data_IF_694493032938
#
_entry.id   IF_694493032938
#
_cell.length_a   1.000
_cell.length_b   1.000
_cell.length_c   1.000
_cell.angle_alpha   90.00
_cell.angle_beta   90.00
_cell.angle_gamma   90.00
#
_symmetry.space_group_name_H-M   'P 1'
#
loop_
_entity.id
_entity.type
_entity.pdbx_description
1 polymer ?
#
# COMPACT_ATOMS: atom_id res chain seq x y z
N UNK A 1 7.31 22.62 -9.96
CA UNK A 1 7.05 21.89 -9.78
C UNK A 1 6.59 21.20 -9.71
N UNK A 2 6.84 21.34 -9.97
CA UNK A 2 6.10 21.02 -10.26
C UNK A 2 6.05 19.73 -10.28
N UNK A 3 6.38 19.28 -10.68
CA UNK A 3 6.31 17.94 -11.54
C UNK A 3 5.36 17.67 -10.23
N UNK A 4 5.28 18.19 -8.65
CA UNK A 4 5.42 17.59 -7.62
C UNK A 4 3.58 17.60 -7.55
N UNK A 5 3.39 16.15 -7.09
CA UNK A 5 1.85 16.22 -6.74
C UNK A 5 1.87 16.35 -5.20
N UNK A 6 0.72 17.19 -4.89
CA UNK A 6 0.04 17.40 -3.42
C UNK A 6 0.49 15.78 -2.35
N UNK A 7 0.39 15.68 -1.48
CA UNK A 7 0.45 14.77 -0.83
C UNK A 7 -0.99 14.61 -0.71
N UNK A 8 -2.21 15.18 -0.89
CA UNK A 8 -3.48 14.73 -1.15
C UNK A 8 -3.91 13.61 -2.14
N UNK A 9 -3.20 14.59 -3.35
CA UNK A 9 -2.95 12.85 -4.54
C UNK A 9 -2.49 11.93 -3.62
N UNK A 10 -1.25 11.88 -3.25
CA UNK A 10 -0.46 10.28 -3.57
C UNK A 10 -1.11 9.70 -2.23
N UNK A 11 -1.60 10.65 -0.94
CA UNK A 11 -2.67 9.44 -0.06
C UNK A 11 -3.88 9.08 -1.16
N UNK A 12 -4.42 9.83 -1.46
CA UNK A 12 -5.64 9.22 -2.32
C UNK A 12 -4.89 8.14 -3.46
N UNK A 13 -4.27 8.10 -3.95
CA UNK A 13 -3.53 6.97 -4.49
C UNK A 13 -2.96 5.82 -3.44
N UNK A 14 -2.69 5.87 -2.56
CA UNK A 14 -2.82 4.87 -1.50
C UNK A 14 -3.98 3.88 -0.78
N UNK A 15 -5.06 5.19 -1.20
CA UNK A 15 -6.25 4.81 -0.61
C UNK A 15 -7.13 3.90 -1.76
N UNK A 16 -6.68 3.91 -3.05
CA UNK A 16 -7.48 3.18 -4.34
C UNK A 16 -7.11 1.99 -4.51
N UNK A 17 -5.73 2.17 -3.73
CA UNK A 17 -5.27 0.72 -4.19
C UNK A 17 -5.40 -0.04 -3.30
N UNK A 18 -5.04 0.23 -2.19
CA UNK A 18 -6.08 -0.59 -0.87
C UNK A 18 -7.34 -1.54 -1.57
N UNK A 19 -8.29 -0.65 -1.66
CA UNK A 19 -9.66 -0.71 -2.00
C UNK A 19 -9.53 -1.23 -2.73
N UNK A 20 -8.60 -1.48 -4.13
CA UNK A 20 -8.91 -2.89 -5.47
C UNK A 20 -8.52 -3.79 -4.96
N UNK A 21 -7.13 -3.59 -3.88
CA UNK A 21 -6.77 -5.38 -3.86
C UNK A 21 -7.78 -5.78 -2.86
N UNK A 22 -8.10 -5.01 -1.70
CA UNK A 22 -9.09 -5.66 -0.72
C UNK A 22 -10.57 -6.34 -1.54
N UNK A 23 -10.89 -5.14 -2.51
CA UNK A 23 -12.20 -5.84 -3.26
C UNK A 23 -11.88 -7.07 -4.39
N UNK A 24 -10.80 -6.76 -4.32
CA UNK A 24 -10.32 -8.33 -5.36
C UNK A 24 -10.12 -9.13 -4.56
N UNK A 25 -9.67 -9.44 -3.40
CA UNK A 25 -9.59 -10.06 -2.65
C UNK A 25 -10.41 -11.02 -1.59
N UNK A 26 -11.71 -10.15 -1.77
CA UNK A 26 -13.17 -10.40 -0.65
C UNK A 26 -13.30 -11.60 -0.90
N UNK A 27 -13.60 -12.30 0.56
CA UNK A 27 -14.61 -13.81 0.36
C UNK A 27 -13.06 -14.61 -0.07
N UNK A 28 -11.91 -14.44 -0.53
CA UNK A 28 -10.83 -15.32 -1.30
C UNK A 28 -10.25 -16.04 -0.18
N UNK A 29 -10.25 -17.18 0.17
CA UNK A 29 -9.60 -17.83 1.25
C UNK A 29 -7.89 -17.88 0.52
N UNK A 30 -7.18 -18.15 1.80
CA UNK A 30 -5.42 -18.34 1.48
C UNK A 30 -5.10 -19.36 0.07
N UNK A 31 -5.95 -20.40 0.21
CA UNK A 31 -5.35 -21.46 -0.61
C UNK A 31 -5.70 -21.21 -2.01
N UNK A 32 -7.09 -20.28 -2.21
CA UNK A 32 -7.40 -19.56 -3.29
C UNK A 32 -6.52 -18.66 -4.02
N UNK A 33 -5.91 -17.52 -2.95
CA UNK A 33 -5.47 -17.00 -3.42
C UNK A 33 -4.10 -17.31 -3.86
N UNK A 34 -3.68 -18.61 -3.10
CA UNK A 34 -2.43 -19.13 -3.31
C UNK A 34 -2.19 -19.32 -4.78
N UNK A 35 -3.26 -20.06 -5.34
CA UNK A 35 -3.53 -20.91 -6.35
C UNK A 35 -3.75 -19.67 -7.86
N UNK A 36 -4.40 -18.52 -7.32
CA UNK A 36 -4.10 -17.33 -8.14
C UNK A 36 -3.34 -16.33 -9.03
N UNK A 37 -2.98 -16.92 -9.75
CA UNK A 37 -1.52 -16.59 -10.43
C UNK A 37 -2.25 -14.74 -10.76
N UNK A 38 -3.12 -14.31 -11.07
CA UNK A 38 -3.88 -13.14 -11.40
C UNK A 38 -4.17 -12.19 -9.96
N UNK A 39 -4.75 -12.91 -8.82
CA UNK A 39 -4.50 -11.94 -7.53
C UNK A 39 -3.20 -11.91 -6.64
N UNK A 40 -1.77 -12.91 -6.92
CA UNK A 40 -1.02 -12.59 -6.70
C UNK A 40 -0.40 -11.13 -7.59
N UNK A 41 -0.42 -11.10 -8.37
CA UNK A 41 -0.04 -9.61 -9.58
C UNK A 41 -0.36 -9.12 -9.24
N UNK A 42 -2.16 -8.77 -9.44
CA UNK A 42 -2.71 -7.65 -8.38
C UNK A 42 -2.36 -6.84 -7.24
N UNK A 43 -1.87 -8.19 -6.45
CA UNK A 43 -1.15 -7.55 -5.09
C UNK A 43 -0.20 -7.32 -5.18
N UNK A 44 1.07 -7.45 -5.70
CA UNK A 44 2.28 -6.66 -5.72
C UNK A 44 2.17 -5.61 -6.79
N UNK A 45 1.24 -5.54 -7.68
CA UNK A 45 1.58 -4.15 -8.43
C UNK A 45 0.83 -3.14 -7.78
N UNK A 46 -0.45 -3.65 -6.50
CA UNK A 46 -1.10 -2.54 -5.88
C UNK A 46 0.27 -2.18 -4.85
N UNK A 47 0.91 -2.80 -3.93
CA UNK A 47 1.79 -2.51 -3.29
C UNK A 47 3.53 -1.78 -3.76
N UNK A 48 3.49 -1.93 -5.63
CA UNK A 48 3.92 -1.28 -6.01
C UNK A 48 3.86 0.33 -5.49
N UNK A 49 2.45 0.37 -6.29
CA UNK A 49 2.04 1.50 -6.36
C UNK A 49 2.37 2.38 -5.22
N UNK A 50 1.54 1.60 -4.05
CA UNK A 50 1.36 1.90 -2.95
C UNK A 50 2.71 2.45 -1.89
N UNK A 51 3.93 1.92 -2.55
CA UNK A 51 5.20 1.53 -2.24
C UNK A 51 5.76 3.38 -2.81
N UNK A 52 5.82 3.44 -3.80
CA UNK A 52 5.97 4.42 -4.90
C UNK A 52 5.51 6.14 -4.56
N UNK A 53 4.02 5.39 -3.97
CA UNK A 53 3.27 6.91 -3.80
C UNK A 53 3.97 7.40 -2.20
N UNK A 54 3.97 6.38 -0.98
CA UNK A 54 4.26 6.78 0.09
C UNK A 54 5.81 7.53 -0.24
N UNK A 55 7.02 7.19 -1.01
CA UNK A 55 7.74 7.39 -0.94
C UNK A 55 8.38 8.53 -1.16
N UNK A 56 7.12 9.44 -2.28
CA UNK A 56 6.84 10.63 -2.32
C UNK A 56 6.23 11.64 -1.08
N UNK A 57 5.52 11.25 -0.37
CA UNK A 57 5.27 12.09 1.24
C UNK A 57 6.12 12.18 1.70
N UNK A 58 5.49 13.77 1.58
CA UNK A 58 6.86 14.55 3.15
C UNK A 58 7.59 13.91 4.14
N UNK A 59 8.64 13.91 4.69
CA UNK A 59 9.03 13.43 5.90
C UNK A 59 8.17 13.97 7.17
N UNK A 60 8.38 15.04 6.78
CA UNK A 60 7.31 15.98 7.81
C UNK A 60 6.21 15.32 8.13
N UNK A 61 5.19 15.15 7.00
CA UNK A 61 3.88 14.96 7.14
C UNK A 61 3.96 13.12 7.54
N UNK A 62 4.72 12.93 7.02
CA UNK A 62 4.53 10.99 7.41
C UNK A 62 5.05 11.01 9.17
N UNK A 63 5.81 12.00 8.98
CA UNK A 63 6.53 11.65 10.45
C UNK A 63 5.45 11.80 11.35
N UNK A 64 4.23 12.55 11.65
CA UNK A 64 3.28 12.93 12.08
C UNK A 64 1.87 11.59 12.57
N UNK A 65 2.21 10.40 12.04
CA UNK A 65 1.58 9.73 11.39
C UNK A 65 2.37 8.57 11.73
N UNK A 66 3.16 8.14 13.02
CA UNK A 66 4.17 6.81 13.48
C UNK A 66 3.06 5.43 13.39
N UNK A 67 2.11 5.87 13.50
CA UNK A 67 1.07 4.75 13.71
C UNK A 67 1.42 3.34 12.10
N UNK A 68 1.78 3.86 11.04
CA UNK A 68 1.94 3.36 9.90
C UNK A 68 3.58 2.98 9.61
N UNK A 69 3.94 2.10 9.81
CA UNK A 69 5.09 1.79 9.12
C UNK A 69 5.89 2.34 8.19
N UNK A 70 5.75 3.49 7.49
CA UNK A 70 6.61 3.99 6.21
C UNK A 70 7.58 3.53 5.52
N UNK A 71 8.91 3.49 6.76
CA UNK A 71 10.14 2.74 5.90
C UNK A 71 9.67 1.43 5.24
N UNK A 72 9.31 0.47 6.52
CA UNK A 72 8.91 -0.97 5.81
C UNK A 72 8.06 -0.61 4.49
N UNK A 73 6.76 0.10 4.25
CA UNK A 73 5.74 0.09 3.31
C UNK A 73 7.06 0.74 1.79
N UNK A 74 7.67 1.24 1.81
CA UNK A 74 8.83 1.87 1.17
C UNK A 74 9.26 0.75 0.62
N UNK A 75 10.05 -0.10 1.96
CA UNK A 75 11.14 -1.09 1.33
C UNK A 75 10.31 -1.98 0.67
N UNK A 76 8.89 -3.08 0.70
CA UNK A 76 8.25 -3.97 -0.18
C UNK A 76 8.67 -3.19 -1.69
N UNK A 77 8.78 -1.95 -1.67
CA UNK A 77 8.97 -1.53 -3.35
C UNK A 77 10.09 -2.34 -3.80
N UNK A 78 11.23 -1.81 -3.29
CA UNK A 78 12.75 -2.32 -3.82
C UNK A 78 12.85 -3.87 -3.38
N UNK A 79 11.67 -4.98 -2.70
CA UNK A 79 11.85 -5.95 -2.61
C UNK A 79 11.11 -6.68 -3.83
N UNK A 80 10.33 -5.84 -4.58
CA UNK A 80 9.36 -6.19 -5.48
C UNK A 80 10.13 -6.00 -6.66
N UNK A 81 11.11 -4.93 -6.57
CA UNK A 81 11.80 -4.64 -7.81
C UNK A 81 13.25 -5.86 -8.03
N UNK A 82 13.64 -5.73 -7.04
CA UNK A 82 15.09 -6.21 -6.76
C UNK A 82 14.84 -8.14 -5.98
N UNK A 83 14.02 -8.26 -5.53
CA UNK A 83 14.03 -9.80 -4.73
C UNK A 83 12.58 -10.07 -4.89
N UNK A 84 12.10 -10.27 -5.93
CA UNK A 84 10.62 -10.82 -5.56
C UNK A 84 10.47 -12.08 -5.20
N UNK A 85 11.83 -12.93 -5.36
CA UNK A 85 11.86 -14.10 -4.75
C UNK A 85 11.42 -14.38 -3.26
N UNK A 86 11.84 -13.24 -2.99
CA UNK A 86 11.99 -13.34 -1.16
C UNK A 86 10.37 -12.41 -0.43
N UNK A 87 9.53 -12.70 -1.31
CA UNK A 87 8.18 -12.24 -1.06
C UNK A 87 7.22 -13.19 -1.27
N UNK A 88 6.82 -14.39 -0.19
CA UNK A 88 6.07 -15.22 -0.65
C UNK A 88 5.02 -15.18 -0.54
N UNK A 89 4.15 -16.07 -0.95
CA UNK A 89 2.43 -16.30 -0.98
C UNK A 89 1.77 -15.25 0.17
N UNK A 90 2.69 -16.53 1.69
CA UNK A 90 1.92 -16.02 2.78
C UNK A 90 1.94 -14.61 2.92
N UNK A 91 3.33 -14.51 2.55
CA UNK A 91 3.62 -13.03 3.27
C UNK A 91 3.23 -12.03 2.93
N UNK A 92 2.61 -12.21 1.35
CA UNK A 92 2.17 -11.53 0.54
C UNK A 92 0.96 -11.28 1.03
N UNK A 93 0.01 -12.57 1.43
CA UNK A 93 -1.30 -12.47 1.83
C UNK A 93 -1.83 -11.96 3.26
N UNK A 94 -0.52 -12.04 3.89
CA UNK A 94 -0.50 -11.18 5.31
C UNK A 94 -0.45 -9.76 5.18
N UNK A 95 0.55 -9.35 4.05
CA UNK A 95 0.59 -7.95 3.90
C UNK A 95 -1.24 -7.45 3.38
N UNK A 96 -2.07 -7.61 2.41
CA UNK A 96 -2.81 -7.39 2.04
C UNK A 96 -3.97 -7.47 2.81
N UNK A 97 -4.21 -8.77 3.79
CA UNK A 97 -5.24 -8.72 4.69
C UNK A 97 -5.18 -8.31 5.82
N UNK A 98 -3.70 -7.68 6.06
CA UNK A 98 -3.57 -7.33 7.92
C UNK A 98 -2.97 -5.95 7.24
N UNK A 99 -1.96 -5.79 7.37
CA UNK A 99 -0.97 -4.72 7.43
C UNK A 99 -1.74 -3.65 6.26
N UNK A 100 -2.62 -3.75 4.65
CA UNK A 100 -2.83 -2.92 4.27
C UNK A 100 -4.60 -2.12 5.17
N UNK A 101 -5.10 -2.98 5.59
CA UNK A 101 -6.12 -2.40 6.23
C UNK A 101 -5.97 -1.57 7.27
N UNK A 102 -5.04 -1.89 7.95
CA UNK A 102 -4.27 -0.73 9.14
C UNK A 102 -3.71 0.63 8.71
N UNK A 103 -2.90 0.37 7.20
CA UNK A 103 -2.66 1.59 6.75
C UNK A 103 -4.00 2.27 6.26
N UNK A 104 -4.70 1.57 5.55
CA UNK A 104 -6.05 2.66 4.93
C UNK A 104 -6.13 3.34 6.01
N UNK A 105 -6.46 2.78 7.44
CA UNK A 105 -7.43 3.61 8.41
C UNK A 105 -6.42 5.16 9.15
N UNK A 106 -4.54 4.78 8.88
CA UNK A 106 -3.83 5.79 9.04
C UNK A 106 -4.08 6.49 7.45
N UNK A 107 -4.54 6.21 6.40
CA UNK A 107 -3.97 7.40 5.20
C UNK A 107 -5.32 8.25 5.41
N UNK A 108 -6.69 7.04 5.26
CA UNK A 108 -8.43 8.12 5.63
C UNK A 108 -7.75 9.31 6.99
N UNK A 109 -7.55 9.13 7.81
CA UNK A 109 -7.04 10.28 9.03
C UNK A 109 -6.52 11.08 8.52
N UNK A 110 -5.46 10.52 8.32
CA UNK A 110 -4.32 12.27 7.08
C UNK A 110 -5.09 12.72 5.93
N UNK A 111 -6.29 12.12 4.94
CA UNK A 111 -7.06 12.66 4.30
C UNK A 111 -7.65 13.66 5.03
N UNK A 112 -8.59 13.26 5.80
CA UNK A 112 -9.77 14.16 6.79
C UNK A 112 -8.40 15.47 6.85
N UNK A 113 -7.51 15.03 7.72
CA UNK A 113 -6.35 16.00 8.62
C UNK A 113 -5.81 17.03 7.35
N UNK A 114 -5.88 17.09 6.31
CA UNK A 114 -5.57 17.87 5.12
C UNK A 114 -6.05 17.93 4.49
N UNK A 115 -7.20 17.25 3.69
CA UNK A 115 -7.90 17.27 2.57
C UNK A 115 -8.93 18.22 2.06
N UNK A 116 -9.68 18.19 3.26
CA UNK A 116 -10.59 19.16 3.35
C UNK A 116 -10.46 20.65 3.40
N UNK A 117 -9.35 20.79 3.64
CA UNK A 117 -8.89 22.11 4.24
C UNK A 117 -8.72 22.87 2.82
#
# INVERSE_FOLDING_TARGET
MAASRSPHIRLLHIRDEINGVTDAIKGVSFEDYRESYALRRVSERALQIISEAARALPVELTGKYPAAPWNAIIGIGNILRHEYQHLDDRRLWEIVTVHLPQLRGVVLQMLSDIGDA
#
